data_IF_477398776524
#
_entry.id   IF_477398776524
#
_cell.length_a   1.000
_cell.length_b   1.000
_cell.length_c   1.000
_cell.angle_alpha   90.00
_cell.angle_beta   90.00
_cell.angle_gamma   90.00
#
_symmetry.space_group_name_H-M   'P 1'
#
loop_
_entity.id
_entity.type
_entity.pdbx_description
1 polymer ?
#
# COMPACT_ATOMS: atom_id res chain seq x y z
N UNK A 1 -10.14 76.54 -1.06
CA UNK A 1 -10.53 75.20 -0.34
C UNK A 1 -10.29 73.87 -1.07
N UNK A 2 -9.41 73.47 -0.23
CA UNK A 2 -8.67 72.34 -0.47
C UNK A 2 -9.33 70.88 -0.27
N UNK A 3 -9.81 70.06 -1.14
CA UNK A 3 -10.42 68.62 -0.80
C UNK A 3 -9.69 67.53 -0.22
N UNK A 4 -10.09 66.86 0.89
CA UNK A 4 -9.23 65.62 2.04
C UNK A 4 -9.60 65.03 0.68
N UNK A 5 -8.04 63.98 0.51
CA UNK A 5 -7.91 62.70 -0.18
C UNK A 5 -8.34 61.78 1.01
N UNK A 6 -9.71 60.84 0.72
CA UNK A 6 -9.69 59.87 1.24
C UNK A 6 -9.15 58.86 1.55
N UNK A 7 -7.46 58.27 1.76
CA UNK A 7 -7.25 56.70 1.46
C UNK A 7 -8.01 56.12 2.14
N UNK A 8 -8.37 55.13 0.91
CA UNK A 8 -9.31 53.77 1.41
C UNK A 8 -8.67 52.95 1.97
N UNK A 9 -8.56 52.38 3.04
CA UNK A 9 -7.14 51.26 3.57
C UNK A 9 -8.46 49.79 3.23
N UNK A 10 -7.88 49.10 2.16
CA UNK A 10 -8.35 48.11 1.47
C UNK A 10 -7.78 46.88 2.87
N UNK A 11 -8.63 46.74 3.73
CA UNK A 11 -8.44 45.22 4.42
C UNK A 11 -8.99 43.91 3.70
N UNK A 12 -7.48 43.43 3.26
CA UNK A 12 -7.65 42.22 2.89
C UNK A 12 -7.72 41.45 3.83
N UNK A 13 -8.79 41.03 4.55
CA UNK A 13 -8.94 40.05 5.00
C UNK A 13 -8.25 38.43 5.04
N UNK A 14 -7.36 38.50 5.38
CA UNK A 14 -6.95 36.98 5.55
C UNK A 14 -7.17 36.23 5.95
N UNK A 15 -8.93 35.61 5.40
CA UNK A 15 -9.40 34.42 5.93
C UNK A 15 -8.56 33.39 5.68
N UNK A 16 -8.20 32.89 7.02
CA UNK A 16 -7.44 31.65 7.47
C UNK A 16 -8.15 30.38 7.36
N UNK A 17 -8.36 30.24 5.88
CA UNK A 17 -9.06 29.04 5.82
C UNK A 17 -8.58 27.99 6.54
N UNK A 18 -8.99 27.95 7.77
CA UNK A 18 -9.26 26.17 8.00
C UNK A 18 -9.11 25.10 6.77
N UNK A 19 -8.02 24.73 6.63
CA UNK A 19 -8.16 23.58 5.38
C UNK A 19 -8.71 22.58 6.03
N UNK A 20 -9.86 21.79 5.29
CA UNK A 20 -10.65 21.24 5.70
C UNK A 20 -9.86 19.72 5.31
N UNK A 21 -9.95 18.43 6.21
CA UNK A 21 -9.63 17.47 5.13
C UNK A 21 -10.47 17.68 3.35
N UNK A 22 -9.45 16.73 2.43
CA UNK A 22 -10.18 16.30 1.27
C UNK A 22 -10.77 15.73 1.11
N UNK A 23 -10.73 14.33 2.09
CA UNK A 23 -11.40 13.72 2.03
C UNK A 23 -12.86 12.99 2.16
N UNK A 24 -13.81 12.67 2.88
CA UNK A 24 -15.02 12.80 3.65
C UNK A 24 -15.54 11.46 3.72
N UNK A 25 -14.75 10.14 2.73
CA UNK A 25 -14.82 8.99 2.98
C UNK A 25 -14.61 8.62 4.56
N UNK A 26 -15.00 7.62 5.07
CA UNK A 26 -14.49 6.97 5.91
C UNK A 26 -14.74 5.15 5.86
N UNK A 27 -14.27 4.91 4.98
CA UNK A 27 -13.88 3.72 4.51
C UNK A 27 -13.14 2.96 5.87
N UNK A 28 -13.44 1.15 5.64
CA UNK A 28 -12.74 0.31 6.74
C UNK A 28 -12.42 -0.77 5.88
N UNK A 29 -11.62 -1.77 6.40
CA UNK A 29 -11.42 -3.06 5.82
C UNK A 29 -12.47 -3.97 5.50
N UNK A 30 -13.44 -3.88 6.65
CA UNK A 30 -14.49 -4.81 6.98
C UNK A 30 -15.36 -4.34 5.53
N UNK A 31 -16.72 -5.17 5.86
CA UNK A 31 -18.07 -4.93 4.68
C UNK A 31 -18.36 -3.50 5.28
N UNK A 32 -18.82 -2.41 3.69
CA UNK A 32 -19.26 -3.76 2.46
C UNK A 32 -17.44 -3.22 1.68
N UNK A 33 -16.52 -3.16 1.87
CA UNK A 33 -15.28 -2.75 1.30
C UNK A 33 -14.05 -3.87 0.91
N UNK A 34 -14.66 -5.01 1.72
CA UNK A 34 -13.96 -6.66 1.21
C UNK A 34 -14.78 -7.23 1.00
N UNK A 35 -16.34 -7.16 0.32
CA UNK A 35 -17.30 -7.54 -0.10
C UNK A 35 -16.95 -8.88 -1.56
N UNK A 36 -15.91 -8.28 -1.85
CA UNK A 36 -15.24 -9.13 -2.97
C UNK A 36 -13.93 -10.04 -3.04
N UNK A 37 -13.26 -9.62 -1.63
CA UNK A 37 -12.03 -10.44 -1.27
C UNK A 37 -11.92 -11.71 -0.97
N UNK A 38 -11.38 -12.58 -1.62
CA UNK A 38 -11.36 -13.92 -1.23
C UNK A 38 -11.87 -14.08 0.07
N UNK A 39 -12.78 -15.37 0.08
CA UNK A 39 -13.50 -15.70 1.35
C UNK A 39 -12.67 -17.23 2.08
N UNK A 40 -12.27 -17.19 2.92
CA UNK A 40 -11.14 -18.01 3.66
C UNK A 40 -11.95 -19.02 4.47
N UNK A 41 -11.74 -20.61 3.53
CA UNK A 41 -12.26 -21.21 4.51
C UNK A 41 -12.06 -21.90 6.01
N UNK A 42 -10.68 -21.61 6.23
CA UNK A 42 -10.10 -21.70 7.55
C UNK A 42 -10.60 -20.55 8.59
N UNK A 43 -11.43 -19.44 7.98
CA UNK A 43 -12.36 -18.64 8.89
C UNK A 43 -13.37 -18.24 8.29
N UNK A 44 -14.31 -19.71 8.15
CA UNK A 44 -15.75 -19.99 8.12
C UNK A 44 -16.12 -19.29 6.71
N UNK A 45 -14.82 -19.43 6.00
CA UNK A 45 -15.52 -18.33 4.65
C UNK A 45 -16.15 -17.18 4.77
N UNK A 46 -15.79 -16.41 5.70
CA UNK A 46 -15.30 -15.10 5.99
C UNK A 46 -14.51 -14.32 4.79
N UNK A 47 -14.92 -13.14 4.37
CA UNK A 47 -14.00 -12.52 3.07
C UNK A 47 -13.34 -11.93 4.34
N UNK A 48 -12.11 -11.89 3.43
CA UNK A 48 -10.62 -11.59 3.91
C UNK A 48 -10.28 -9.60 4.09
N UNK A 49 -9.80 -9.29 5.12
CA UNK A 49 -9.98 -8.19 4.75
C UNK A 49 -9.47 -7.36 3.68
N UNK A 50 -10.00 -6.36 3.09
CA UNK A 50 -10.05 -5.52 2.26
C UNK A 50 -8.24 -4.93 2.30
N UNK A 51 -7.48 -5.24 3.20
CA UNK A 51 -5.90 -4.67 3.28
C UNK A 51 -5.94 -3.10 3.53
N UNK A 52 -5.27 -2.59 3.84
CA UNK A 52 -5.01 -1.09 4.01
C UNK A 52 -4.32 -0.49 3.33
N UNK A 53 -3.26 -0.83 2.16
CA UNK A 53 -2.85 -0.30 1.18
C UNK A 53 -4.31 -0.41 -0.07
N UNK A 54 -4.88 -1.19 -0.09
CA UNK A 54 -5.98 -1.23 -1.09
C UNK A 54 -7.14 -0.23 -0.49
N UNK A 55 -7.68 -0.24 0.66
CA UNK A 55 -8.72 0.73 1.36
C UNK A 55 -8.16 2.56 1.12
N UNK A 56 -6.19 2.87 1.56
CA UNK A 56 -5.82 4.14 1.08
C UNK A 56 -6.16 4.16 -0.32
N UNK A 57 -5.97 3.59 -0.60
CA UNK A 57 -5.87 3.49 -2.36
C UNK A 57 -7.35 4.19 -3.40
N UNK A 58 -7.87 2.99 -2.75
CA UNK A 58 -9.53 2.82 -3.52
C UNK A 58 -10.03 4.13 -2.84
N UNK A 59 -10.06 4.93 -1.52
CA UNK A 59 -10.57 6.13 -0.86
C UNK A 59 -9.71 7.27 -2.13
N UNK A 60 -8.36 7.17 -2.43
CA UNK A 60 -7.86 8.33 -3.46
C UNK A 60 -8.26 8.13 -4.83
N UNK A 61 -8.74 6.73 -5.14
CA UNK A 61 -9.58 6.69 -6.84
C UNK A 61 -10.42 7.11 -6.56
N UNK A 62 -11.60 6.95 -5.43
CA UNK A 62 -12.93 7.53 -5.68
C UNK A 62 -12.98 9.02 -5.31
N UNK A 63 -12.11 9.61 -4.48
CA UNK A 63 -11.89 10.97 -4.37
C UNK A 63 -11.40 11.73 -5.95
N UNK A 64 -10.66 11.24 -6.77
CA UNK A 64 -10.22 11.48 -7.96
C UNK A 64 -10.94 11.27 -9.16
N UNK A 65 -12.04 10.30 -8.47
CA UNK A 65 -13.34 9.72 -9.92
C UNK A 65 -13.04 9.49 -11.06
N UNK A 66 -11.72 8.55 -10.72
CA UNK A 66 -11.04 8.01 -12.18
C UNK A 66 -10.19 6.73 -12.00
N UNK A 67 -10.30 6.03 -12.60
CA UNK A 67 -9.00 4.76 -12.87
C UNK A 67 -8.98 4.80 -14.05
N UNK A 68 -9.00 5.59 -14.67
CA UNK A 68 -7.74 5.75 -15.98
C UNK A 68 -7.80 4.61 -16.73
N UNK A 69 -9.25 4.06 -17.21
CA UNK A 69 -9.60 3.10 -17.92
C UNK A 69 -8.51 1.39 -17.11
N UNK A 70 -8.12 1.68 -16.44
CA UNK A 70 -7.33 0.30 -15.81
C UNK A 70 -8.64 -1.03 -15.85
N UNK A 71 -8.03 -1.74 -16.51
CA UNK A 71 -8.14 -3.92 -16.37
C UNK A 71 -7.35 -4.14 -16.65
N UNK A 72 -7.52 -6.10 -16.43
CA UNK A 72 -7.19 -6.86 -15.75
C UNK A 72 -7.41 -7.46 -16.76
N UNK A 73 -6.14 -8.50 -17.53
CA UNK A 73 -6.05 -9.78 -17.51
C UNK A 73 -5.18 -10.53 -17.10
N UNK A 74 -4.58 -11.87 -17.97
CA UNK A 74 -4.10 -13.41 -17.51
C UNK A 74 -2.57 -12.74 -17.15
N UNK A 75 -2.14 -11.09 -17.51
CA UNK A 75 -0.24 -10.57 -17.08
C UNK A 75 -0.36 -10.16 -15.74
N UNK A 76 -1.66 -10.20 -15.23
CA UNK A 76 -2.25 -9.40 -13.68
C UNK A 76 -1.92 -10.53 -12.59
N UNK A 77 -2.00 -11.80 -13.44
CA UNK A 77 -2.35 -12.78 -12.44
C UNK A 77 -1.07 -13.13 -11.37
N UNK A 78 -1.24 -13.19 -10.12
CA UNK A 78 -0.57 -13.63 -9.06
C UNK A 78 -0.81 -14.65 -7.70
N UNK A 79 -0.44 -15.08 -7.02
CA UNK A 79 -0.54 -16.08 -6.37
C UNK A 79 -0.26 -15.01 -4.67
N UNK A 80 -1.24 -14.96 -3.77
CA UNK A 80 -0.57 -14.84 -2.76
C UNK A 80 -0.19 -15.62 -1.61
N UNK A 81 0.99 -15.17 -1.21
CA UNK A 81 1.64 -16.26 0.13
C UNK A 81 1.59 -15.53 1.45
N UNK A 82 0.50 -16.07 2.18
CA UNK A 82 0.04 -15.56 3.17
C UNK A 82 1.04 -16.52 4.32
N UNK A 83 1.49 -16.04 5.68
CA UNK A 83 1.68 -16.58 6.79
C UNK A 83 1.36 -17.92 6.93
N UNK A 84 0.63 -18.13 6.74
CA UNK A 84 -0.10 -19.48 7.03
C UNK A 84 -0.58 -20.59 6.34
N UNK A 85 0.49 -20.45 5.16
CA UNK A 85 0.30 -21.21 3.94
C UNK A 85 -0.30 -21.32 3.25
N UNK A 86 -1.53 -20.26 3.15
CA UNK A 86 -2.79 -20.18 2.28
C UNK A 86 -2.13 -19.30 0.90
N UNK A 87 -2.45 -19.78 -0.05
CA UNK A 87 -2.50 -19.57 -1.65
C UNK A 87 -3.54 -19.68 -2.37
N UNK A 88 -4.06 -18.17 -2.32
CA UNK A 88 -4.97 -17.72 -3.27
C UNK A 88 -4.35 -17.45 -4.57
N UNK A 89 -4.61 -17.79 -5.66
CA UNK A 89 -4.42 -17.61 -7.27
C UNK A 89 -5.19 -16.80 -7.64
N UNK A 90 -4.99 -15.33 -7.99
CA UNK A 90 -6.01 -14.36 -7.80
C UNK A 90 -6.19 -14.73 -9.50
N UNK A 91 -7.50 -14.16 -10.06
CA UNK A 91 -8.28 -14.77 -10.99
C UNK A 91 -8.35 -16.54 -11.62
N UNK A 92 -7.97 -17.11 -11.21
CA UNK A 92 -7.81 -18.54 -11.15
C UNK A 92 -9.04 -19.41 -10.19
N UNK A 93 -8.50 -19.00 -9.07
CA UNK A 93 -9.05 -19.27 -7.76
C UNK A 93 -11.01 -19.12 -7.73
N UNK A 94 -11.31 -17.94 -8.27
CA UNK A 94 -12.22 -17.24 -7.95
C UNK A 94 -13.85 -18.02 -7.91
N UNK A 95 -14.13 -19.33 -8.47
CA UNK A 95 -14.63 -19.84 -7.72
C UNK A 95 -14.66 -20.27 -6.62
N UNK A 96 -13.69 -20.93 -6.18
CA UNK A 96 -13.18 -21.63 -4.82
C UNK A 96 -13.74 -20.80 -4.03
N UNK A 97 -13.33 -19.12 -4.10
CA UNK A 97 -12.95 -18.61 -2.76
C UNK A 97 -13.85 -17.26 -2.98
N UNK A 98 -14.78 -17.45 -4.12
CA UNK A 98 -15.76 -16.12 -3.74
C UNK A 98 -15.16 -14.70 -4.36
N UNK A 99 -14.81 -14.71 -4.85
CA UNK A 99 -14.06 -13.50 -5.22
C UNK A 99 -14.28 -13.09 -7.44
N UNK A 100 -14.47 -12.10 -7.79
CA UNK A 100 -14.44 -11.86 -9.16
C UNK A 100 -13.59 -12.20 -10.31
N UNK A 101 -13.12 -12.86 -11.09
CA UNK A 101 -12.69 -13.10 -12.04
C UNK A 101 -12.14 -12.02 -12.80
N UNK A 102 -10.96 -11.57 -13.20
CA UNK A 102 -10.66 -10.67 -14.16
C UNK A 102 -11.92 -9.86 -15.06
N UNK A 103 -12.32 -10.52 -16.00
CA UNK A 103 -13.41 -10.44 -16.77
C UNK A 103 -14.46 -9.71 -15.98
N UNK A 104 -15.20 -10.13 -15.00
CA UNK A 104 -15.88 -9.92 -13.68
C UNK A 104 -15.82 -8.48 -12.97
N UNK A 105 -14.53 -8.62 -13.11
CA UNK A 105 -13.86 -7.10 -12.05
C UNK A 105 -13.91 -6.14 -12.77
N UNK A 106 -13.27 -6.10 -14.31
CA UNK A 106 -13.19 -5.24 -15.54
C UNK A 106 -14.93 -4.62 -15.91
N UNK A 107 -15.85 -5.95 -16.03
CA UNK A 107 -17.12 -5.29 -15.94
C UNK A 107 -17.48 -4.48 -14.71
N UNK A 108 -17.14 -4.36 -13.76
CA UNK A 108 -17.54 -3.75 -12.43
C UNK A 108 -16.93 -2.40 -12.79
N UNK A 109 -15.54 -2.51 -13.10
CA UNK A 109 -14.94 -1.22 -13.14
C UNK A 109 -15.29 -0.06 -14.21
N UNK A 110 -15.99 -0.87 -15.26
CA UNK A 110 -16.55 -0.28 -16.87
C UNK A 110 -17.88 0.69 -15.88
N UNK A 111 -18.74 -0.30 -15.06
CA UNK A 111 -19.76 0.57 -14.23
C UNK A 111 -19.17 1.65 -13.38
N UNK A 112 -18.56 1.26 -12.53
CA UNK A 112 -17.47 2.74 -11.60
C UNK A 112 -16.96 3.56 -12.75
N UNK A 113 -16.18 3.49 -13.57
CA UNK A 113 -15.81 4.58 -15.00
C UNK A 113 -17.39 5.36 -15.11
N UNK A 114 -18.32 4.35 -15.54
CA UNK A 114 -19.69 5.22 -15.88
C UNK A 114 -20.18 6.01 -14.76
N UNK A 115 -19.98 5.51 -13.72
CA UNK A 115 -20.67 6.22 -12.10
C UNK A 115 -19.73 7.45 -12.35
N UNK A 116 -18.69 7.71 -12.24
CA UNK A 116 -17.31 8.91 -11.62
C UNK A 116 -18.58 9.95 -13.26
N UNK A 117 -17.91 8.76 -14.32
CA UNK A 117 -18.39 9.83 -15.44
C UNK A 117 -20.06 10.82 -15.33
N UNK A 118 -20.74 10.10 -14.52
CA UNK A 118 -22.14 10.98 -14.42
C UNK A 118 -22.38 12.11 -13.06
N UNK A 119 -21.03 12.04 -12.60
CA UNK A 119 -20.68 12.45 -11.25
C UNK A 119 -21.65 11.77 -9.45
N UNK A 120 -21.80 10.48 -10.09
CA UNK A 120 -22.72 9.76 -9.10
C UNK A 120 -21.62 9.35 -7.62
N UNK A 121 -22.26 9.04 -6.75
CA UNK A 121 -21.74 7.97 -5.18
C UNK A 121 -21.99 6.38 -5.84
N UNK A 122 -20.28 6.28 -5.82
CA UNK A 122 -20.40 4.48 -5.95
C UNK A 122 -21.43 3.70 -4.43
N UNK A 123 -22.04 2.24 -5.56
CA UNK A 123 -22.77 1.53 -4.89
C UNK A 123 -21.77 0.63 -3.74
N UNK A 124 -22.24 0.48 -2.67
CA UNK A 124 -21.59 -0.65 -2.16
C UNK A 124 -20.36 -1.66 -3.04
N UNK A 125 -21.09 -2.21 -3.86
CA UNK A 125 -20.98 -2.98 -4.83
C UNK A 125 -19.55 -2.65 -5.73
N UNK A 126 -19.82 -1.26 -5.88
CA UNK A 126 -18.95 -0.79 -6.66
C UNK A 126 -17.61 -0.02 -6.26
N UNK A 127 -17.97 0.29 -4.57
CA UNK A 127 -17.00 0.57 -3.68
C UNK A 127 -15.60 -0.55 -3.36
N UNK A 128 -16.54 -1.77 -2.81
CA UNK A 128 -15.62 -2.97 -3.21
C UNK A 128 -15.09 -3.49 -4.64
N UNK A 129 -15.32 -3.12 -5.29
CA UNK A 129 -15.16 -3.40 -6.97
C UNK A 129 -13.59 -2.87 -7.14
N UNK A 130 -13.72 -1.19 -6.23
CA UNK A 130 -12.35 -0.17 -6.72
C UNK A 130 -11.50 -0.91 -5.54
N UNK A 131 -11.87 -1.21 -4.80
CA UNK A 131 -10.69 -1.77 -3.17
C UNK A 131 -10.46 -2.86 -3.44
N UNK A 132 -11.30 -3.91 -4.23
CA UNK A 132 -10.29 -4.96 -4.75
C UNK A 132 -9.42 -4.77 -5.74
N UNK A 133 -9.82 -4.30 -7.08
CA UNK A 133 -9.04 -3.87 -8.03
C UNK A 133 -7.37 -3.18 -7.16
N UNK A 134 -7.96 -2.31 -6.50
CA UNK A 134 -6.50 -1.57 -5.67
C UNK A 134 -5.76 -2.59 -5.21
N UNK A 135 -6.07 -3.83 -4.37
CA UNK A 135 -5.57 -4.81 -4.12
C UNK A 135 -5.27 -5.91 -4.47
N UNK A 136 -5.54 -5.97 -5.79
CA UNK A 136 -5.17 -6.88 -7.23
C UNK A 136 -3.70 -6.00 -7.62
N UNK A 137 -4.30 -4.81 -8.04
CA UNK A 137 -3.03 -4.03 -8.32
C UNK A 137 -1.50 -3.51 -7.53
N UNK A 138 -2.01 -3.62 -6.04
CA UNK A 138 -0.67 -3.94 -5.11
C UNK A 138 -0.21 -5.25 -5.09
N UNK A 139 -0.57 -6.55 -5.83
CA UNK A 139 -0.58 -7.77 -5.69
C UNK A 139 -0.19 -7.89 -4.15
N UNK A 140 -1.54 -7.49 -3.16
CA UNK A 140 -1.35 -7.68 -1.82
C UNK A 140 -2.15 -9.71 -1.82
N UNK A 141 -1.01 -9.63 -0.56
CA UNK A 141 -1.91 -10.92 0.63
C UNK A 141 -2.97 -10.90 1.58
N UNK A 142 -4.23 -11.54 1.67
CA UNK A 142 -5.17 -11.53 1.62
C UNK A 142 -5.19 -12.67 2.93
N UNK A 143 -6.16 -12.09 3.93
CA UNK A 143 -6.25 -12.86 4.68
C UNK A 143 -7.80 -12.69 5.84
N UNK A 144 -8.49 -13.44 6.36
CA UNK A 144 -9.61 -13.24 7.23
C UNK A 144 -9.44 -13.63 8.52
N UNK A 145 -7.97 -13.62 8.84
CA UNK A 145 -7.51 -13.37 10.32
C UNK A 145 -7.32 -11.93 10.87
N UNK A 146 -7.74 -11.74 11.99
CA UNK A 146 -7.73 -10.73 13.01
C UNK A 146 -5.85 -10.25 13.26
N UNK A 147 -5.28 -11.11 13.49
CA UNK A 147 -3.98 -11.09 13.89
C UNK A 147 -2.79 -10.80 12.98
N UNK A 148 -3.43 -10.73 11.51
CA UNK A 148 -2.41 -10.54 10.13
C UNK A 148 -2.86 -9.54 9.23
N UNK A 149 -4.30 -9.63 8.72
CA UNK A 149 -4.94 -9.01 7.74
C UNK A 149 -4.54 -9.34 6.66
N UNK A 150 -5.30 -8.04 5.44
CA UNK A 150 -4.53 -8.31 4.28
C UNK A 150 -3.68 -7.52 4.41
N UNK A 151 -2.68 -7.21 3.56
CA UNK A 151 -1.74 -6.23 2.63
C UNK A 151 -0.52 -6.43 2.20
N UNK A 152 0.24 -5.37 1.97
CA UNK A 152 1.26 -5.65 0.93
C UNK A 152 2.61 -5.97 2.03
N UNK A 153 3.77 -6.17 1.31
CA UNK A 153 5.27 -6.33 1.91
C UNK A 153 5.92 -5.10 2.25
N UNK A 154 5.34 -4.41 1.25
CA UNK A 154 6.03 -3.29 1.14
C UNK A 154 4.98 -1.89 0.05
N UNK A 155 5.77 -0.83 0.71
CA UNK A 155 5.34 0.55 0.12
C UNK A 155 5.73 0.49 -1.50
N UNK A 156 6.70 -0.36 -1.59
CA UNK A 156 6.52 -0.38 -3.29
C UNK A 156 5.61 -1.18 -4.72
N UNK A 157 4.87 -1.99 -4.14
CA UNK A 157 3.57 -2.38 -4.39
C UNK A 157 2.41 -1.50 -4.38
N UNK A 158 1.90 -0.61 -3.86
CA UNK A 158 1.44 0.82 -3.46
C UNK A 158 1.68 1.67 -4.73
N UNK A 159 2.96 1.70 -4.84
CA UNK A 159 3.36 2.77 -5.97
C UNK A 159 3.50 1.92 -7.19
N UNK A 160 3.74 0.85 -7.44
CA UNK A 160 3.81 0.10 -8.88
C UNK A 160 2.08 0.19 -8.97
N UNK A 161 1.24 0.27 -7.83
CA UNK A 161 -0.37 -0.05 -8.57
C UNK A 161 -0.61 1.34 -8.67
N UNK A 162 -0.22 2.49 -7.97
CA UNK A 162 -0.57 3.72 -8.64
C UNK A 162 -0.40 3.96 -10.07
N UNK A 163 1.18 3.51 -10.61
CA UNK A 163 1.76 3.79 -11.86
C UNK A 163 0.99 2.86 -12.82
N UNK A 164 0.30 1.28 -12.47
CA UNK A 164 -0.49 0.55 -13.21
C UNK A 164 -2.23 1.19 -13.61
N UNK A 165 -2.43 1.93 -12.59
CA UNK A 165 -3.89 2.48 -12.85
C UNK A 165 -3.48 3.89 -13.42
N UNK A 166 -2.28 4.50 -13.97
CA UNK A 166 -2.31 5.38 -15.05
C UNK A 166 -1.32 6.55 -14.27
N UNK A 167 -1.20 7.00 -12.81
CA UNK A 167 -0.76 7.66 -12.53
C UNK A 167 1.00 7.94 -12.47
N UNK A 168 1.11 8.34 -13.99
CA UNK A 168 2.80 7.88 -14.54
C UNK A 168 4.01 8.94 -13.52
N UNK A 169 3.04 10.06 -12.89
CA UNK A 169 3.97 11.53 -12.37
C UNK A 169 3.80 11.10 -11.11
N UNK A 170 3.89 9.84 -10.63
CA UNK A 170 3.86 9.61 -9.25
C UNK A 170 5.22 9.57 -8.50
N UNK A 171 5.86 9.66 -7.18
CA UNK A 171 6.76 9.83 -7.17
C UNK A 171 6.55 9.10 -5.79
N UNK A 172 7.69 8.40 -5.49
CA UNK A 172 7.91 7.73 -3.80
C UNK A 172 8.91 7.97 -3.29
N UNK A 173 8.94 8.84 -1.65
CA UNK A 173 10.17 9.35 -1.23
C UNK A 173 9.83 8.14 0.32
N UNK A 174 10.93 7.94 0.40
CA UNK A 174 11.31 6.65 1.08
C UNK A 174 11.53 7.06 2.55
N UNK A 175 12.73 8.54 2.63
CA UNK A 175 13.16 9.26 3.96
C UNK A 175 12.80 10.72 3.53
N UNK A 176 12.09 11.34 4.81
CA UNK A 176 11.80 12.26 5.20
C UNK A 176 12.55 13.34 5.25
N UNK A 177 12.72 14.53 4.17
CA UNK A 177 13.43 15.45 3.61
C UNK A 177 12.59 16.35 3.54
N UNK A 178 13.19 17.57 3.24
CA UNK A 178 12.78 19.16 3.30
C UNK A 178 11.69 19.14 1.88
N UNK A 179 12.73 18.57 0.67
CA UNK A 179 11.81 18.76 -0.50
C UNK A 179 10.52 17.70 -0.36
N UNK A 180 10.54 16.70 0.39
CA UNK A 180 9.60 15.75 0.18
C UNK A 180 8.24 16.45 1.32
N UNK A 181 8.46 17.10 2.50
CA UNK A 181 7.59 18.09 2.81
C UNK A 181 6.58 18.97 1.73
N UNK A 182 8.05 19.47 1.33
CA UNK A 182 7.25 20.84 0.50
C UNK A 182 6.61 20.49 -0.71
N UNK A 183 6.58 19.34 -1.33
CA UNK A 183 5.96 18.36 -2.63
C UNK A 183 4.45 17.89 -2.08
N UNK A 184 4.66 17.53 -0.63
CA UNK A 184 3.45 16.90 -0.27
C UNK A 184 2.39 18.31 0.36
N UNK A 185 2.83 19.31 0.52
CA UNK A 185 2.42 20.30 0.70
C UNK A 185 1.64 20.98 0.11
N UNK A 186 2.62 21.37 -1.18
CA UNK A 186 1.96 21.47 -2.24
C UNK A 186 0.74 20.97 -2.90
N UNK A 187 1.10 19.45 -3.10
CA UNK A 187 -0.05 18.37 -3.67
C UNK A 187 -1.16 18.60 -2.98
N UNK A 188 -0.96 18.96 -1.45
CA UNK A 188 -2.25 18.97 -0.72
C UNK A 188 -3.29 20.21 -0.69
N UNK A 189 -2.63 21.59 -1.17
CA UNK A 189 -2.83 22.55 -1.26
C UNK A 189 -3.69 22.50 -2.83
N UNK A 190 -2.81 22.07 -4.00
CA UNK A 190 -3.50 21.90 -5.29
C UNK A 190 -4.80 20.96 -5.18
N UNK A 191 -5.30 19.93 -3.84
CA UNK A 191 -6.09 19.34 -3.77
C UNK A 191 -6.11 18.21 -4.29
N UNK A 192 -4.67 17.69 -4.17
CA UNK A 192 -4.36 15.81 -4.61
C UNK A 192 -3.86 15.76 -2.82
N UNK A 193 -4.44 14.30 -2.80
CA UNK A 193 -4.21 13.26 -1.92
C UNK A 193 -2.93 12.54 -1.80
N UNK A 194 -2.34 12.08 -0.52
CA UNK A 194 -1.11 11.81 -0.86
C UNK A 194 -1.25 10.01 -0.19
N UNK A 195 -1.07 8.94 -0.38
CA UNK A 195 -0.34 7.82 0.10
C UNK A 195 0.85 7.48 0.98
N UNK A 196 0.84 7.43 2.31
CA UNK A 196 1.48 7.38 3.38
C UNK A 196 1.95 6.00 4.00
N UNK A 197 2.87 5.34 3.99
CA UNK A 197 3.07 3.89 4.77
C UNK A 197 3.46 4.09 5.92
N UNK A 198 3.48 3.89 6.89
CA UNK A 198 4.23 4.16 8.09
C UNK A 198 4.30 2.38 9.36
N UNK A 199 5.70 2.19 9.11
CA UNK A 199 5.92 1.26 10.18
C UNK A 199 6.80 1.51 11.47
N UNK A 200 6.97 0.46 12.38
CA UNK A 200 7.62 0.34 13.52
C UNK A 200 9.22 0.13 13.64
N UNK A 201 10.11 0.29 14.23
CA UNK A 201 11.67 0.81 14.16
C UNK A 201 11.65 -0.79 13.47
N UNK A 202 11.37 -1.72 13.70
CA UNK A 202 11.98 -2.94 13.12
C UNK A 202 11.07 -3.72 12.04
N UNK A 203 10.18 -2.72 11.35
CA UNK A 203 9.97 -3.35 10.04
C UNK A 203 8.94 -4.29 10.32
N UNK A 204 8.10 -4.83 11.25
CA UNK A 204 7.34 -5.95 12.03
C UNK A 204 5.75 -5.48 11.78
N UNK A 205 5.37 -4.40 11.61
CA UNK A 205 4.10 -3.95 12.12
C UNK A 205 3.95 -2.55 11.30
N UNK A 206 3.17 -2.12 10.13
CA UNK A 206 3.02 -1.13 9.67
C UNK A 206 1.13 -0.74 9.19
N UNK A 207 1.44 0.27 8.70
CA UNK A 207 0.06 0.62 8.28
C UNK A 207 -0.22 1.61 7.07
N UNK A 208 -0.68 1.35 6.50
CA UNK A 208 -1.31 2.32 4.87
C UNK A 208 -2.38 3.50 5.09
N UNK A 209 -1.83 4.73 5.15
CA UNK A 209 -3.13 5.91 5.24
C UNK A 209 -3.16 7.01 4.51
N UNK A 210 -4.29 7.47 4.20
CA UNK A 210 -4.02 8.56 3.46
C UNK A 210 -4.00 9.90 4.17
N UNK A 211 -3.11 10.97 3.23
CA UNK A 211 -2.76 12.27 4.13
C UNK A 211 -3.46 13.14 2.99
N UNK A 212 -4.49 13.85 3.74
CA UNK A 212 -5.62 14.81 2.80
C UNK A 212 -5.68 15.82 3.61
N UNK A 213 -4.93 16.34 3.98
CA UNK A 213 -4.75 17.97 4.61
C UNK A 213 -3.59 18.62 5.15
N UNK A 214 -3.06 19.62 4.98
CA UNK A 214 -2.32 20.10 5.62
C UNK A 214 -2.77 21.30 6.88
N UNK A 215 -2.43 21.42 7.74
CA UNK A 215 -2.82 22.87 8.80
C UNK A 215 -1.51 23.40 8.92
N UNK A 216 -1.25 24.37 8.09
CA UNK A 216 0.18 25.44 8.57
C UNK A 216 0.09 26.17 10.03
N UNK A 217 -1.04 26.35 10.82
CA UNK A 217 -0.62 27.21 11.91
C UNK A 217 -0.40 26.39 13.00
N UNK A 218 -0.01 24.86 12.52
CA UNK A 218 0.69 23.95 13.81
C UNK A 218 1.37 23.09 12.88
N UNK A 219 1.63 22.74 11.56
CA UNK A 219 2.54 22.08 10.76
C UNK A 219 1.79 20.43 10.89
N UNK A 220 0.80 20.54 10.76
CA UNK A 220 0.28 19.21 11.10
C UNK A 220 -0.72 18.82 9.52
N UNK A 221 -0.19 17.56 9.26
CA UNK A 221 -1.06 16.63 7.91
C UNK A 221 -2.24 16.08 8.63
N UNK A 222 -3.81 16.35 8.02
CA UNK A 222 -4.65 15.25 8.71
C UNK A 222 -4.10 13.84 7.82
N UNK A 223 -4.66 12.49 8.89
CA UNK A 223 -4.56 11.37 8.40
C UNK A 223 -6.07 11.23 8.06
N UNK A 224 -6.64 10.15 6.99
CA UNK A 224 -7.44 9.31 7.27
C UNK A 224 -6.56 7.79 7.16
N UNK A 225 -7.26 7.03 8.43
CA UNK A 225 -6.48 5.83 8.57
C UNK A 225 -7.63 4.45 8.09
N UNK A 226 -8.43 4.71 7.56
CA UNK A 226 -9.18 3.73 6.81
C UNK A 226 -9.82 3.03 8.16
N UNK A 227 -10.49 3.24 8.91
CA UNK A 227 -10.77 2.84 9.99
C UNK A 227 -12.22 2.99 10.27
N UNK A 228 -13.09 3.34 9.29
CA UNK A 228 -14.47 4.04 9.26
C UNK A 228 -14.52 5.54 10.16
N UNK A 229 -13.55 6.68 9.83
CA UNK A 229 -13.30 7.85 10.91
C UNK A 229 -12.73 7.35 12.23
N UNK A 230 -12.37 6.46 12.57
CA UNK A 230 -11.25 6.34 13.80
C UNK A 230 -10.01 6.42 13.99
N UNK A 231 -9.76 7.46 14.52
CA UNK A 231 -8.35 8.18 14.50
C UNK A 231 -8.00 8.76 13.30
N UNK A 232 -8.94 9.04 12.34
CA UNK A 232 -9.15 10.26 11.72
C UNK A 232 -8.56 11.72 12.37
N UNK A 233 -7.25 12.05 12.19
CA UNK A 233 -7.08 13.20 12.98
C UNK A 233 -5.84 13.96 12.40
N UNK A 234 -5.13 14.91 13.03
CA UNK A 234 -4.24 16.21 12.48
C UNK A 234 -3.03 15.43 13.33
N UNK A 235 -2.34 15.25 12.69
CA UNK A 235 -1.00 14.74 13.19
C UNK A 235 0.51 15.20 12.89
N UNK A 236 1.56 15.14 13.70
CA UNK A 236 2.97 15.33 12.89
C UNK A 236 3.41 14.27 12.06
N UNK A 237 3.75 14.15 10.64
CA UNK A 237 4.53 13.32 9.78
C UNK A 237 5.88 13.91 9.90
N UNK A 238 6.96 12.39 10.51
CA UNK A 238 6.23 11.16 11.27
C UNK A 238 5.87 12.01 13.17
N UNK A 239 5.04 10.39 13.24
CA UNK A 239 4.31 11.29 14.38
C UNK A 239 5.48 10.87 16.01
N UNK A 240 5.75 11.42 16.81
CA UNK A 240 6.92 11.00 17.74
C UNK A 240 6.20 9.50 18.44
N UNK A 241 4.93 9.68 18.58
CA UNK A 241 3.92 8.63 19.50
C UNK A 241 3.70 7.75 18.55
N UNK A 242 4.49 7.76 17.58
CA UNK A 242 3.45 6.69 16.50
C UNK A 242 2.49 6.56 16.60
N UNK A 243 1.79 7.65 16.40
CA UNK A 243 -0.10 7.08 16.21
C UNK A 243 -0.23 6.40 17.22
N UNK A 244 0.26 6.33 18.53
CA UNK A 244 -0.18 5.09 19.60
C UNK A 244 -0.39 3.54 19.72
N UNK A 245 0.65 3.60 18.06
CA UNK A 245 0.99 2.12 17.86
C UNK A 245 2.73 1.57 17.61
N UNK A 246 3.34 3.13 17.55
CA UNK A 246 4.83 2.69 17.67
C UNK A 246 5.15 2.60 16.23
N UNK A 247 4.32 2.91 15.21
CA UNK A 247 4.68 3.69 13.73
C UNK A 247 5.51 5.00 13.65
N UNK A 248 6.49 4.60 14.35
CA UNK A 248 7.17 6.21 14.03
C UNK A 248 8.60 6.19 13.61
N UNK A 249 8.26 5.39 12.27
CA UNK A 249 8.87 5.35 11.01
C UNK A 249 8.05 5.36 9.34
N UNK A 250 8.29 6.48 8.43
CA UNK A 250 7.96 6.71 7.27
C UNK A 250 8.69 5.45 6.46
N UNK A 251 7.85 4.42 5.85
CA UNK A 251 8.64 3.36 5.07
C UNK A 251 8.41 3.96 3.68
N UNK A 252 7.62 4.93 3.57
CA UNK A 252 7.41 5.39 2.41
C UNK A 252 6.02 6.63 1.72
N UNK A 253 6.56 7.65 1.14
CA UNK A 253 4.86 8.57 0.73
C UNK A 253 5.17 8.82 -1.04
N UNK A 254 4.02 8.60 -1.19
CA UNK A 254 3.33 8.14 -2.46
C UNK A 254 2.88 10.13 -2.65
N UNK A 255 3.31 10.43 -3.78
CA UNK A 255 3.16 11.88 -4.01
C UNK A 255 2.66 11.92 -5.19
N UNK A 256 1.95 12.83 -6.21
CA UNK A 256 1.66 13.14 -7.56
C UNK A 256 1.30 12.40 -8.20
N UNK A 257 -0.11 11.97 -7.08
CA UNK A 257 -1.45 11.27 -7.45
C UNK A 257 -2.45 12.04 -8.34
N UNK A 258 -1.92 12.59 -9.34
CA UNK A 258 -2.78 13.70 -10.35
C UNK A 258 -3.14 13.10 -11.59
N UNK A 259 -4.61 13.40 -11.80
CA UNK A 259 -5.27 12.83 -13.50
C UNK A 259 -4.35 13.26 -14.37
N UNK A 260 -4.59 12.64 -15.96
CA UNK A 260 -3.77 13.48 -16.90
C UNK A 260 -3.88 14.64 -17.26
N UNK A 261 -2.92 15.53 -17.06
CA UNK A 261 -3.32 16.75 -17.37
C UNK A 261 -2.08 17.96 -15.96
N UNK A 262 -2.32 17.32 -15.07
CA UNK A 262 -2.12 17.90 -13.48
C UNK A 262 -0.21 18.50 -13.62
N UNK A 263 0.16 18.59 -12.70
CA UNK A 263 1.32 19.86 -12.38
C UNK A 263 2.44 18.94 -13.20
N UNK A 264 2.96 19.74 -14.48
CA UNK A 264 4.29 19.11 -14.51
C UNK A 264 5.67 19.36 -13.66
N UNK A 265 5.82 18.34 -12.83
CA UNK A 265 7.41 19.02 -12.39
C UNK A 265 8.69 18.21 -12.71
N UNK A 266 9.79 18.72 -13.04
CA UNK A 266 10.90 18.48 -13.70
C UNK A 266 11.46 18.16 -12.39
N UNK A 267 11.95 17.09 -12.31
CA UNK A 267 13.42 15.99 -11.49
C UNK A 267 13.55 14.58 -11.38
N UNK A 268 14.74 14.69 -12.08
CA UNK A 268 14.88 13.30 -12.61
C UNK A 268 15.09 12.26 -10.99
N UNK A 269 14.20 11.02 -11.97
CA UNK A 269 14.11 10.06 -11.40
C UNK A 269 15.29 8.85 -11.54
N UNK A 270 15.67 8.50 -10.28
CA UNK A 270 16.49 7.70 -9.76
C UNK A 270 15.80 6.23 -9.17
N UNK A 271 15.06 5.56 -10.09
CA UNK A 271 14.85 4.38 -9.75
C UNK A 271 15.58 3.24 -9.26
N UNK A 272 14.91 3.40 -8.12
CA UNK A 272 15.68 2.42 -6.54
C UNK A 272 14.55 0.81 -6.79
N UNK A 273 14.99 0.03 -7.88
CA UNK A 273 14.78 -1.31 -7.68
C UNK A 273 14.69 -1.86 -5.68
N UNK A 274 13.96 -2.03 -5.80
CA UNK A 274 14.33 -2.42 -4.15
C UNK A 274 13.65 -3.97 -4.62
N UNK A 275 14.49 -4.92 -4.28
CA UNK A 275 13.80 -6.87 -4.74
C UNK A 275 13.18 -7.02 -3.49
N UNK A 276 12.07 -7.40 -4.01
CA UNK A 276 10.87 -7.98 -2.87
C UNK A 276 11.20 -8.93 -2.50
N UNK A 277 11.99 -9.94 -2.53
CA UNK A 277 12.52 -10.57 -1.95
C UNK A 277 13.28 -10.61 -0.17
N UNK A 278 12.56 -11.02 0.15
CA UNK A 278 13.45 -10.86 2.25
C UNK A 278 13.30 -12.25 2.65
N UNK A 279 13.75 -12.39 3.63
CA UNK A 279 14.18 -13.49 5.09
C UNK A 279 13.87 -13.11 6.27
N UNK A 280 13.14 -13.63 7.09
CA UNK A 280 12.56 -13.49 8.39
C UNK A 280 12.20 -14.94 8.87
N UNK A 281 12.02 -14.94 10.48
CA UNK A 281 13.11 -13.56 10.86
C UNK A 281 14.75 -13.76 11.08
N UNK A 282 14.99 -12.39 10.77
CA UNK A 282 16.46 -12.58 11.17
C UNK A 282 17.27 -11.46 12.19
N UNK A 283 17.63 -11.94 13.38
CA UNK A 283 18.07 -13.38 13.38
C UNK A 283 16.97 -14.43 13.59
N UNK A 284 17.13 -15.86 13.35
CA UNK A 284 16.35 -16.78 13.13
C UNK A 284 16.56 -18.34 14.27
N UNK A 285 15.94 -18.73 14.79
CA UNK A 285 16.12 -19.99 15.49
C UNK A 285 15.66 -21.48 15.01
N UNK A 286 14.31 -21.29 14.21
CA UNK A 286 13.95 -22.48 13.89
C UNK A 286 13.26 -22.34 12.73
N UNK A 287 12.30 -21.39 12.44
CA UNK A 287 11.63 -21.27 10.87
C UNK A 287 11.82 -20.32 10.04
N UNK A 288 13.08 -20.36 8.91
CA UNK A 288 13.33 -19.00 7.94
C UNK A 288 11.79 -19.20 7.02
N UNK A 289 11.32 -17.71 7.39
CA UNK A 289 10.09 -17.45 6.50
C UNK A 289 10.96 -16.74 4.73
N UNK A 290 10.29 -17.16 3.53
CA UNK A 290 10.62 -16.46 2.39
C UNK A 290 9.51 -15.25 2.24
N UNK A 291 10.02 -13.83 1.79
CA UNK A 291 8.85 -13.58 1.08
C UNK A 291 9.39 -13.12 -0.26
N UNK A 292 8.21 -12.84 -1.03
CA UNK A 292 8.43 -12.26 -2.28
C UNK A 292 8.78 -13.41 -3.23
N UNK A 293 8.20 -14.73 -3.22
CA UNK A 293 8.46 -16.31 -3.90
C UNK A 293 7.39 -16.20 -4.77
N UNK A 294 8.10 -16.63 -5.98
CA UNK A 294 6.86 -16.96 -7.41
C UNK A 294 5.77 -18.16 -6.57
N UNK A 295 4.97 -18.21 -7.17
CA UNK A 295 3.47 -19.25 -7.18
C UNK A 295 4.57 -20.58 -7.03
N UNK A 296 4.91 -20.97 -7.78
CA UNK A 296 5.56 -22.38 -7.63
C UNK A 296 6.68 -22.68 -6.63
N UNK A 297 7.24 -23.63 -6.09
CA UNK A 297 7.94 -24.03 -5.22
C UNK A 297 9.30 -23.91 -5.86
N UNK A 298 10.49 -23.38 -5.32
CA UNK A 298 11.61 -22.70 -5.59
C UNK A 298 12.68 -23.50 -4.92
N UNK A 299 13.99 -24.09 -5.60
CA UNK A 299 15.15 -24.65 -5.20
C UNK A 299 15.44 -23.67 -3.97
N UNK A 300 15.89 -24.50 -3.12
CA UNK A 300 17.15 -23.35 -2.20
C UNK A 300 18.28 -24.35 -1.80
N UNK A 301 19.64 -23.57 -1.53
CA UNK A 301 20.27 -24.05 -0.98
C UNK A 301 21.15 -23.08 0.50
N UNK A 302 21.82 -23.27 1.54
CA UNK A 302 22.14 -22.63 2.55
C UNK A 302 23.39 -22.93 2.65
N UNK A 303 23.99 -21.93 2.33
CA UNK A 303 26.01 -22.02 2.66
C UNK A 303 26.13 -21.13 3.80
N UNK A 304 27.47 -21.78 5.07
CA UNK A 304 28.23 -21.22 6.17
C UNK A 304 29.03 -20.14 5.27
N UNK A 305 29.71 -19.13 6.07
CA UNK A 305 30.50 -18.51 6.15
C UNK A 305 31.93 -18.79 5.31
N UNK A 306 32.28 -19.94 5.14
CA UNK A 306 33.22 -20.54 4.52
C UNK A 306 32.38 -21.18 3.16
N UNK A 307 31.67 -20.89 3.01
CA UNK A 307 30.92 -21.29 1.27
C UNK A 307 30.72 -23.26 1.50
N UNK A 308 30.51 -23.88 2.37
CA UNK A 308 30.36 -25.08 2.27
C UNK A 308 28.93 -24.60 2.69
N UNK A 309 28.42 -25.99 1.31
CA UNK A 309 26.57 -26.29 1.23
C UNK A 309 26.57 -26.93 2.89
N UNK A 310 25.42 -26.44 3.48
CA UNK A 310 25.18 -27.02 4.34
C UNK A 310 23.65 -27.72 4.47
N UNK A 311 22.78 -27.19 3.67
CA UNK A 311 21.63 -27.73 3.54
C UNK A 311 21.05 -27.60 2.02
N UNK A 312 19.80 -28.07 1.26
CA UNK A 312 19.41 -27.81 -0.02
C UNK A 312 18.00 -28.72 0.23
N UNK A 313 16.82 -28.37 -0.91
CA UNK A 313 15.93 -28.43 -0.80
C UNK A 313 14.50 -27.49 -1.80
N UNK A 314 13.49 -28.32 -1.60
CA UNK A 314 12.39 -26.97 -2.28
C UNK A 314 11.60 -26.74 -1.51
N UNK A 315 11.01 -25.28 -1.58
CA UNK A 315 10.16 -24.92 -0.14
C UNK A 315 9.56 -24.16 -1.50
N UNK A 316 7.94 -24.02 -1.10
CA UNK A 316 6.70 -22.48 -1.08
C UNK A 316 6.93 -21.63 -0.50
N UNK A 317 7.68 -21.25 0.66
CA UNK A 317 7.87 -20.33 1.81
C UNK A 317 8.60 -20.47 2.85
N UNK A 318 9.02 -21.70 3.47
CA UNK A 318 9.71 -21.99 4.63
C UNK A 318 10.36 -22.87 4.50
N UNK A 319 12.09 -22.46 5.40
CA UNK A 319 12.61 -23.58 5.58
C UNK A 319 13.17 -23.47 6.90
N UNK A 320 12.96 -24.74 7.86
CA UNK A 320 13.37 -25.15 8.75
C UNK A 320 14.87 -25.27 8.99
N UNK A 321 15.17 -24.32 10.03
CA UNK A 321 16.86 -23.73 10.63
C UNK A 321 17.35 -24.50 11.65
N UNK A 322 16.36 -25.18 12.63
CA UNK A 322 16.89 -25.79 13.90
C UNK A 322 18.08 -26.54 14.15
N UNK A 323 18.17 -27.06 13.27
CA UNK A 323 19.34 -27.96 13.41
C UNK A 323 21.12 -27.33 12.64
N UNK A 324 20.51 -26.04 12.37
CA UNK A 324 21.51 -25.37 11.96
C UNK A 324 22.38 -24.69 13.13
N UNK A 325 23.85 -24.61 13.20
CA UNK A 325 24.16 -23.99 14.74
C UNK A 325 24.48 -22.53 14.62
N UNK A 326 24.54 -21.81 15.85
CA UNK A 326 24.62 -20.53 15.44
C UNK A 326 25.70 -19.96 14.91
N UNK A 327 25.42 -18.59 13.67
CA UNK A 327 26.07 -17.96 12.77
C UNK A 327 25.78 -17.73 11.45
N UNK A 328 26.11 -16.96 10.85
CA UNK A 328 26.29 -16.35 9.48
C UNK A 328 26.00 -17.38 8.79
N UNK A 329 24.96 -17.17 7.96
CA UNK A 329 24.43 -18.24 6.57
C UNK A 329 23.98 -17.40 5.39
N UNK A 330 24.43 -18.07 4.31
CA UNK A 330 23.73 -17.64 2.84
C UNK A 330 22.70 -18.55 2.05
N UNK A 331 21.29 -17.69 1.83
CA UNK A 331 20.83 -18.72 1.46
C UNK A 331 20.21 -18.52 -0.01
N UNK A 332 20.80 -19.67 -1.12
CA UNK A 332 20.31 -19.02 -1.79
C UNK A 332 19.48 -19.64 -2.92
N UNK A 333 18.28 -18.98 -3.23
CA UNK A 333 17.03 -19.60 -4.06
C UNK A 333 17.60 -19.70 -5.53
N UNK A 334 16.37 -20.68 -6.11
CA UNK A 334 16.51 -20.52 -7.59
C UNK A 334 14.73 -20.95 -8.09
N UNK A 335 14.93 -20.50 -9.45
CA UNK A 335 13.56 -21.42 -10.37
C UNK A 335 13.98 -21.22 -11.59
N UNK A 336 13.08 -21.29 -12.56
CA UNK A 336 12.73 -21.03 -13.81
C UNK A 336 12.98 -19.23 -13.78
N UNK A 337 12.19 -18.64 -13.42
CA UNK A 337 12.19 -17.18 -13.73
C UNK A 337 12.72 -16.53 -12.26
N UNK A 338 13.42 -17.04 -11.25
CA UNK A 338 14.48 -16.56 -9.93
C UNK A 338 16.00 -16.99 -9.23
N UNK A 339 16.43 -15.76 -9.53
CA UNK A 339 17.24 -16.49 -8.98
C UNK A 339 18.02 -15.06 -7.70
N UNK A 340 18.14 -15.81 -6.03
CA UNK A 340 18.11 -14.41 -5.28
C UNK A 340 19.22 -15.15 -4.42
N UNK A 341 19.47 -14.05 -3.44
CA UNK A 341 20.35 -14.91 -2.32
C UNK A 341 20.43 -13.78 -1.47
N UNK A 342 20.47 -14.47 -0.33
CA UNK A 342 20.10 -13.86 1.17
C UNK A 342 20.65 -14.26 2.17
N UNK A 343 20.99 -13.03 3.35
CA UNK A 343 22.18 -13.45 4.80
C UNK A 343 20.97 -13.52 5.71
N UNK A 344 21.39 -14.50 6.32
CA UNK A 344 20.69 -14.90 7.64
C UNK A 344 21.38 -15.18 8.98
N UNK A 345 21.32 -14.64 9.94
CA UNK A 345 22.12 -14.92 11.05
C UNK A 345 20.84 -15.99 12.42
N UNK A 346 21.42 -17.39 12.65
CA UNK A 346 20.61 -18.10 13.85
C UNK A 346 21.44 -18.12 14.96
N UNK A 347 20.28 -17.79 15.60
CA UNK A 347 20.62 -17.15 17.28
C UNK A 347 20.43 -18.48 18.37
#
# INVERSE_FOLDING_TARGET
MKKPLALLFLLCALTSWAQQPLLTTQWTQDAPYNMLCPADPLENYDHSYAGCPAVAMGQIINYLRTTHGTRFDDSDDYCTNNYFGRIFHIDDDWETYLFPSFPQLNTLLDSVDSTFQRGEELSDSLTAAVVFACGVACRQVYSASQSYGSGTFYVDQAFEAYQRFGFADCRLFREPDSAMYAILIANLQAGYPAHLAVENPAGTSGHNVVVDGYRESDGKFHLNFGWGGLRDNWYHIPDPNGFSYGWTKIEGLIVNLVPEGGIPWSVANGRWERELFEVYPNPVSEVLYLKGLPCEAVDYAIYNAMGQKLAAGSTSGTIPVAALGKGLYLLQIRSASLQKTAKFLVR
#
